data_IF_003274315126
#
_entry.id   IF_003274315126
#
_cell.length_a   1.000
_cell.length_b   1.000
_cell.length_c   1.000
_cell.angle_alpha   90.00
_cell.angle_beta   90.00
_cell.angle_gamma   90.00
#
_symmetry.space_group_name_H-M   'P 1'
#
loop_
_entity.id
_entity.type
_entity.pdbx_description
1 polymer ?
#
# COMPACT_ATOMS: atom_id res chain seq x y z
N UNK A 1 34.22 -48.42 -14.63
CA UNK A 1 33.34 -48.67 -13.83
C UNK A 1 33.32 -46.65 -13.46
N UNK A 2 32.82 -46.06 -14.08
CA UNK A 2 32.47 -44.54 -13.89
C UNK A 2 31.72 -44.35 -14.41
N UNK A 3 30.89 -44.10 -13.47
CA UNK A 3 28.40 -43.73 -13.36
C UNK A 3 28.43 -42.54 -14.15
N UNK A 4 27.17 -42.77 -15.58
CA UNK A 4 26.87 -41.75 -15.73
C UNK A 4 26.41 -40.57 -14.69
N UNK A 5 26.36 -39.56 -14.73
CA UNK A 5 25.79 -38.13 -14.01
C UNK A 5 24.74 -37.52 -15.40
N UNK A 6 23.31 -37.32 -14.91
CA UNK A 6 22.46 -36.77 -16.06
C UNK A 6 22.72 -34.94 -16.17
N UNK A 7 22.09 -34.65 -17.44
CA UNK A 7 22.38 -33.45 -17.66
C UNK A 7 21.17 -32.89 -16.75
N UNK A 8 21.28 -31.45 -16.52
CA UNK A 8 20.54 -30.63 -16.01
C UNK A 8 19.98 -29.51 -17.24
N UNK A 9 18.56 -28.98 -16.92
CA UNK A 9 18.47 -27.93 -17.77
C UNK A 9 18.24 -26.97 -17.62
N UNK A 10 18.02 -26.11 -19.01
CA UNK A 10 18.44 -24.99 -18.81
C UNK A 10 17.47 -24.16 -17.55
N UNK A 11 17.81 -22.57 -17.42
CA UNK A 11 17.20 -22.15 -16.24
C UNK A 11 16.55 -20.97 -17.48
N UNK A 12 15.50 -20.74 -17.68
CA UNK A 12 14.37 -19.72 -18.16
C UNK A 12 14.92 -18.12 -17.43
N UNK A 13 15.08 -17.51 -18.12
CA UNK A 13 15.38 -16.01 -17.97
C UNK A 13 14.10 -15.50 -17.22
N UNK A 14 13.98 -15.48 -15.79
CA UNK A 14 13.14 -14.40 -15.46
C UNK A 14 13.67 -12.85 -15.08
N UNK A 15 12.67 -12.53 -15.48
CA UNK A 15 12.98 -11.01 -15.26
C UNK A 15 13.70 -10.02 -14.49
N UNK A 16 14.09 -9.12 -15.18
CA UNK A 16 15.17 -7.94 -14.38
C UNK A 16 14.68 -7.50 -13.41
N UNK A 17 13.29 -7.48 -12.82
CA UNK A 17 12.81 -6.57 -11.69
C UNK A 17 12.86 -7.56 -10.33
N UNK A 18 13.01 -8.45 -10.46
CA UNK A 18 13.37 -9.13 -8.80
C UNK A 18 14.94 -8.93 -8.40
N UNK A 19 15.78 -9.30 -9.28
CA UNK A 19 16.82 -8.89 -9.05
C UNK A 19 17.35 -7.34 -8.58
N UNK A 20 16.99 -6.70 -8.74
CA UNK A 20 17.31 -5.40 -7.81
C UNK A 20 16.08 -5.34 -6.30
N UNK A 21 15.41 -5.86 -6.33
CA UNK A 21 14.85 -5.97 -5.10
C UNK A 21 15.45 -6.52 -4.11
N UNK A 22 16.53 -8.14 -5.00
CA UNK A 22 16.67 -8.79 -3.78
C UNK A 22 18.70 -8.12 -3.34
N UNK A 23 18.34 -7.22 -5.01
CA UNK A 23 19.88 -6.75 -4.76
C UNK A 23 19.51 -5.58 -3.26
N UNK A 24 18.63 -5.08 -3.75
CA UNK A 24 17.82 -3.65 -2.49
C UNK A 24 17.74 -4.69 -0.99
N UNK A 25 17.47 -6.15 -1.19
CA UNK A 25 17.00 -6.06 0.57
C UNK A 25 18.38 -6.74 0.70
N UNK A 26 19.68 -7.34 -0.12
CA UNK A 26 20.93 -8.06 0.66
C UNK A 26 21.67 -6.42 0.34
N UNK A 27 21.58 -5.14 0.34
CA UNK A 27 22.38 -3.95 0.01
C UNK A 27 21.92 -3.64 1.52
N UNK A 28 20.66 -3.76 1.81
CA UNK A 28 19.90 -3.12 3.51
C UNK A 28 20.60 -4.06 4.17
N UNK A 29 20.91 -5.12 4.08
CA UNK A 29 21.47 -6.09 5.39
C UNK A 29 22.88 -6.06 5.28
N UNK A 30 23.65 -5.87 3.81
CA UNK A 30 24.94 -5.86 3.60
C UNK A 30 25.33 -4.45 4.17
N UNK A 31 24.87 -3.59 4.53
CA UNK A 31 25.17 -1.61 5.00
C UNK A 31 25.19 -2.15 6.23
N UNK A 32 23.92 -2.58 6.59
CA UNK A 32 23.71 -3.32 8.26
C UNK A 32 24.67 -4.24 8.82
N UNK A 33 25.53 -5.03 7.98
CA UNK A 33 26.66 -5.84 8.43
C UNK A 33 27.90 -5.81 8.16
N UNK A 34 28.48 -4.72 6.95
CA UNK A 34 29.17 -3.82 7.26
C UNK A 34 29.83 -2.86 7.91
N UNK A 35 28.55 -2.14 8.75
CA UNK A 35 28.80 -1.34 9.77
C UNK A 35 28.96 -1.71 10.51
N UNK A 36 28.55 -3.06 10.93
CA UNK A 36 28.73 -3.77 12.16
C UNK A 36 30.50 -4.25 11.83
N UNK A 37 31.25 -4.62 11.40
CA UNK A 37 32.47 -5.42 11.45
C UNK A 37 33.46 -4.12 10.87
N UNK A 38 33.25 -2.81 10.74
CA UNK A 38 34.54 -1.85 10.79
C UNK A 38 34.44 -0.80 12.21
N UNK A 39 33.88 -1.58 13.29
CA UNK A 39 34.32 -1.07 14.78
C UNK A 39 35.19 -2.07 14.98
N UNK A 40 36.32 -1.87 14.57
CA UNK A 40 37.87 -2.12 15.24
C UNK A 40 39.27 -1.59 14.78
N UNK A 41 38.81 0.25 14.75
CA UNK A 41 40.33 0.82 15.35
C UNK A 41 39.95 2.48 15.47
N UNK A 42 39.72 2.70 16.46
CA UNK A 42 39.92 4.42 17.04
C UNK A 42 39.48 4.85 18.49
N UNK A 43 40.43 4.75 19.33
CA UNK A 43 40.38 5.24 20.81
C UNK A 43 39.96 7.05 20.48
N UNK A 44 38.54 7.14 20.95
CA UNK A 44 38.35 8.66 21.65
C UNK A 44 37.58 9.55 20.88
N UNK A 45 36.12 8.72 20.41
CA UNK A 45 35.03 9.29 20.08
C UNK A 45 33.76 8.41 20.25
N UNK A 46 32.98 9.31 20.98
CA UNK A 46 31.87 8.93 22.06
C UNK A 46 31.10 7.95 20.72
N UNK A 47 31.56 6.84 20.62
CA UNK A 47 30.51 5.58 20.02
C UNK A 47 29.16 4.93 20.67
N UNK A 48 27.92 5.41 19.76
CA UNK A 48 26.70 4.87 20.99
C UNK A 48 26.64 3.77 20.51
N UNK A 49 26.47 3.00 21.56
CA UNK A 49 26.17 1.59 21.94
C UNK A 49 25.30 1.08 20.61
N UNK A 50 24.94 -0.19 20.53
CA UNK A 50 24.41 -1.15 19.87
C UNK A 50 23.25 -1.24 20.60
N UNK A 51 22.81 -0.84 22.38
CA UNK A 51 21.59 -0.32 22.53
C UNK A 51 21.50 0.85 22.40
N UNK A 52 22.08 1.75 22.16
CA UNK A 52 21.14 3.19 21.69
C UNK A 52 20.33 3.53 20.61
N UNK A 53 20.39 2.05 19.58
CA UNK A 53 19.80 2.09 18.24
C UNK A 53 18.52 1.50 18.45
N UNK A 54 18.38 0.47 19.53
CA UNK A 54 17.04 0.74 20.05
C UNK A 54 16.34 0.74 20.72
N UNK A 55 16.71 2.69 21.27
CA UNK A 55 15.88 3.47 21.73
C UNK A 55 15.91 4.97 20.45
N UNK A 56 15.58 4.70 19.24
CA UNK A 56 14.76 5.72 18.50
C UNK A 56 13.89 5.38 18.20
N UNK A 57 12.51 6.01 19.25
CA UNK A 57 11.07 6.18 19.11
C UNK A 57 10.92 6.72 17.67
N UNK A 58 9.81 5.73 17.39
CA UNK A 58 9.37 5.47 15.76
C UNK A 58 9.27 7.36 15.29
N UNK A 59 9.56 7.60 14.21
CA UNK A 59 9.24 9.04 13.69
C UNK A 59 8.15 9.33 13.44
N UNK A 60 8.08 10.48 14.65
CA UNK A 60 6.15 10.97 14.55
C UNK A 60 6.08 11.47 13.44
N UNK A 61 4.68 11.87 13.06
CA UNK A 61 4.04 12.08 11.88
C UNK A 61 4.60 13.89 11.71
N UNK A 62 4.67 14.32 12.81
CA UNK A 62 5.13 15.80 13.08
C UNK A 62 6.58 15.70 12.48
N UNK A 63 7.52 15.19 12.79
CA UNK A 63 9.04 14.96 12.53
C UNK A 63 9.30 14.52 10.55
N UNK A 64 8.56 13.60 10.87
CA UNK A 64 8.15 13.47 9.25
C UNK A 64 7.80 14.59 8.31
N UNK A 65 6.61 15.50 8.96
CA UNK A 65 6.20 16.69 8.47
C UNK A 65 7.25 17.83 8.07
N UNK A 66 8.42 17.78 8.99
CA UNK A 66 9.13 18.95 9.13
C UNK A 66 10.28 18.78 8.42
N UNK A 67 10.56 17.34 8.59
CA UNK A 67 11.81 17.02 7.18
C UNK A 67 11.13 17.02 5.98
N UNK A 68 10.00 16.95 5.46
CA UNK A 68 9.37 16.75 4.23
C UNK A 68 9.55 18.62 3.77
N UNK A 69 8.63 19.27 4.41
CA UNK A 69 8.91 20.81 4.92
C UNK A 69 9.96 21.47 4.02
N UNK A 70 11.55 20.89 5.38
CA UNK A 70 12.67 21.53 4.89
C UNK A 70 13.33 20.96 3.50
N UNK A 71 13.01 19.56 3.14
CA UNK A 71 13.13 18.99 1.70
C UNK A 71 12.24 19.29 0.69
N UNK A 72 11.32 19.97 0.64
CA UNK A 72 10.01 20.48 -0.09
C UNK A 72 10.16 22.18 -0.55
N UNK A 73 11.08 22.56 0.69
CA UNK A 73 10.20 24.05 0.88
C UNK A 73 8.83 24.66 1.40
N UNK A 74 8.28 23.82 0.94
CA UNK A 74 6.67 24.15 1.00
C UNK A 74 5.79 23.69 2.44
N UNK A 75 4.85 24.73 2.90
CA UNK A 75 4.66 24.25 4.11
C UNK A 75 3.02 22.73 3.94
N UNK A 76 3.31 22.48 5.02
CA UNK A 76 2.68 21.15 4.11
C UNK A 76 0.54 21.71 4.74
N UNK A 77 0.67 22.21 5.25
CA UNK A 77 -0.74 23.42 5.07
C UNK A 77 -0.90 23.34 4.01
N UNK A 78 -0.73 24.18 3.17
CA UNK A 78 -0.85 24.64 1.95
C UNK A 78 -0.45 24.01 0.68
N UNK A 79 0.55 22.92 0.56
CA UNK A 79 0.51 21.98 -0.48
C UNK A 79 -1.26 21.10 -1.06
N UNK A 80 -0.80 20.41 -1.95
CA UNK A 80 -1.87 19.47 -2.71
C UNK A 80 -1.52 18.37 -2.12
N UNK A 81 -0.06 17.92 -2.18
CA UNK A 81 0.65 16.48 -2.17
C UNK A 81 1.54 16.36 -1.49
N UNK A 82 1.28 15.93 -0.13
CA UNK A 82 2.12 15.55 1.06
C UNK A 82 2.23 13.62 0.78
N UNK A 83 4.13 13.85 0.19
CA UNK A 83 5.00 12.86 0.63
C UNK A 83 5.83 12.02 1.25
N UNK A 84 5.07 11.34 2.69
CA UNK A 84 5.95 11.16 3.87
C UNK A 84 6.27 9.46 3.33
N UNK A 85 6.86 8.93 2.42
CA UNK A 85 7.39 7.36 2.01
C UNK A 85 8.51 7.34 2.56
N UNK A 86 8.62 5.89 3.04
CA UNK A 86 10.02 5.41 3.64
C UNK A 86 10.75 5.80 4.64
N UNK A 87 10.45 6.66 6.04
CA UNK A 87 10.56 7.49 6.78
C UNK A 87 11.85 6.26 7.64
N UNK A 88 12.60 6.65 7.89
CA UNK A 88 13.40 6.40 9.07
C UNK A 88 13.97 7.26 9.97
N UNK A 89 13.51 6.41 11.08
CA UNK A 89 12.86 5.37 11.76
C UNK A 89 11.67 5.29 10.97
N UNK A 90 10.78 3.89 10.79
CA UNK A 90 9.45 3.98 9.85
C UNK A 90 8.21 4.64 11.13
N UNK A 91 7.02 4.97 10.18
CA UNK A 91 5.94 5.27 11.53
C UNK A 91 5.52 4.45 11.72
N UNK A 92 5.34 4.42 13.10
CA UNK A 92 4.36 3.26 13.43
C UNK A 92 2.33 3.49 13.55
N UNK A 93 2.20 4.93 13.95
CA UNK A 93 1.14 5.65 14.46
C UNK A 93 0.84 6.84 13.83
N UNK A 94 -0.32 7.15 13.52
CA UNK A 94 -0.78 8.34 12.63
C UNK A 94 -1.07 9.18 13.85
N UNK A 95 -0.27 10.77 14.02
CA UNK A 95 -0.40 11.59 14.81
C UNK A 95 -1.60 13.08 14.25
N UNK A 96 -2.32 12.97 15.19
CA UNK A 96 -2.74 14.51 15.35
C UNK A 96 -2.15 15.92 14.31
N UNK A 97 -0.89 15.61 14.00
CA UNK A 97 -0.44 16.60 13.44
C UNK A 97 -1.00 16.01 11.66
N UNK A 98 -1.81 15.30 11.07
CA UNK A 98 -2.27 15.12 9.57
C UNK A 98 -3.35 16.42 10.21
N UNK A 99 -4.40 16.85 10.94
CA UNK A 99 -4.77 17.96 11.15
C UNK A 99 -4.23 19.10 9.98
N UNK A 100 -3.15 19.40 10.13
CA UNK A 100 -2.35 20.42 9.99
C UNK A 100 -2.68 20.28 8.25
N UNK A 101 -2.87 19.44 7.59
CA UNK A 101 -2.74 19.10 5.84
C UNK A 101 -4.27 19.87 5.64
N UNK A 102 -4.24 20.93 5.91
CA UNK A 102 -6.54 21.40 5.23
C UNK A 102 -6.69 21.55 3.66
N UNK A 103 -5.44 21.48 3.32
CA UNK A 103 -5.65 21.41 1.50
C UNK A 103 -5.19 20.61 0.93
N UNK A 104 -4.39 19.26 1.41
CA UNK A 104 -4.11 18.35 1.38
C UNK A 104 -4.97 17.48 0.54
N UNK A 105 -4.38 17.64 -1.66
CA UNK A 105 -5.34 16.30 -2.00
C UNK A 105 -4.81 15.01 -2.10
N UNK A 106 -3.47 14.68 -2.02
CA UNK A 106 -2.75 13.67 -2.38
C UNK A 106 -1.91 13.26 -0.81
N UNK A 107 -2.09 12.55 -0.39
CA UNK A 107 -1.61 12.14 1.34
C UNK A 107 -0.81 10.31 0.68
N UNK A 108 0.96 10.40 0.69
CA UNK A 108 1.53 9.04 0.55
C UNK A 108 2.09 9.26 2.14
N UNK A 109 2.10 7.37 2.19
CA UNK A 109 2.50 7.53 4.02
C UNK A 109 2.90 5.84 3.46
N UNK A 110 3.78 5.51 2.14
CA UNK A 110 3.64 4.33 1.90
C UNK A 110 5.20 3.79 2.91
N UNK A 111 5.73 2.28 2.98
CA UNK A 111 7.16 1.95 3.67
C UNK A 111 6.81 2.56 4.77
N UNK A 112 5.71 2.48 5.39
CA UNK A 112 5.82 2.38 7.11
C UNK A 112 5.42 1.46 7.85
N UNK A 113 5.44 1.55 9.22
CA UNK A 113 5.17 0.32 9.86
C UNK A 113 3.41 0.64 10.45
N UNK A 114 2.71 1.27 9.59
CA UNK A 114 1.51 1.90 10.41
C UNK A 114 0.32 0.86 10.89
N UNK A 115 -0.04 0.61 11.87
CA UNK A 115 -0.75 -0.63 12.22
C UNK A 115 -2.05 0.01 12.00
N UNK A 116 -2.92 1.20 12.02
CA UNK A 116 -3.88 1.66 12.33
C UNK A 116 -3.99 3.22 11.77
N UNK A 117 -5.15 3.13 10.78
CA UNK A 117 -5.47 4.72 10.53
C UNK A 117 -6.66 5.05 10.81
N UNK A 118 -5.86 6.56 11.70
CA UNK A 118 -6.36 7.19 12.91
C UNK A 118 -5.92 8.74 12.71
N UNK A 119 -7.16 9.45 13.20
CA UNK A 119 -6.41 10.78 13.20
C UNK A 119 -6.61 11.62 11.38
N UNK A 120 -7.53 11.15 10.59
CA UNK A 120 -7.57 12.23 9.01
C UNK A 120 -8.75 12.97 9.15
N UNK A 121 -8.87 13.55 10.51
CA UNK A 121 -10.38 14.10 10.38
C UNK A 121 -10.25 15.60 9.60
N UNK A 122 -8.78 15.84 9.91
CA UNK A 122 -8.68 17.26 9.18
C UNK A 122 -8.11 17.93 7.96
N UNK A 123 -8.12 16.11 7.15
CA UNK A 123 -8.14 15.65 5.73
C UNK A 123 -9.39 16.26 4.93
N UNK A 124 -9.97 17.03 4.69
CA UNK A 124 -11.12 17.79 4.05
C UNK A 124 -11.59 17.40 2.73
N UNK A 125 -10.23 17.43 1.98
CA UNK A 125 -10.11 17.85 0.69
C UNK A 125 -9.44 16.57 -0.36
N UNK A 126 -8.74 15.49 0.72
CA UNK A 126 -7.91 14.27 0.27
C UNK A 126 -9.58 13.53 -0.51
N UNK A 127 -8.25 13.28 -1.69
CA UNK A 127 -8.50 12.77 -2.87
C UNK A 127 -7.96 11.12 -3.36
N UNK A 128 -6.77 11.80 -2.93
CA UNK A 128 -5.56 10.11 -2.95
C UNK A 128 -5.25 10.03 -1.63
N UNK A 129 -4.81 8.22 -1.14
CA UNK A 129 -4.51 8.31 -0.29
C UNK A 129 -3.58 6.91 -0.13
N UNK A 130 -2.36 7.15 -0.34
CA UNK A 130 -1.86 6.00 -0.24
C UNK A 130 -0.75 5.02 1.03
N UNK A 131 -1.24 4.52 1.02
CA UNK A 131 -0.45 3.86 2.52
C UNK A 131 0.06 2.22 2.30
N UNK A 132 0.63 1.74 1.16
CA UNK A 132 1.29 0.91 0.29
C UNK A 132 2.16 0.60 1.42
N UNK A 133 3.11 -0.93 1.35
CA UNK A 133 3.66 -1.43 2.50
C UNK A 133 3.48 -0.46 4.20
N UNK A 134 2.77 -1.32 4.33
CA UNK A 134 2.10 -1.18 5.79
C UNK A 134 1.57 -1.96 6.94
N UNK A 135 1.85 -1.96 8.00
CA UNK A 135 1.11 -2.95 8.92
C UNK A 135 -0.61 -3.15 9.10
N UNK A 136 -1.07 -2.83 8.43
CA UNK A 136 -2.64 -2.22 8.47
C UNK A 136 -3.20 -3.23 8.45
N UNK A 137 -4.54 -3.65 10.13
CA UNK A 137 -4.61 -4.80 10.00
C UNK A 137 -6.83 -4.74 9.38
N UNK A 138 -7.04 -3.28 9.36
CA UNK A 138 -8.29 -3.31 9.24
C UNK A 138 -8.49 -1.70 8.58
N UNK A 139 -9.16 -1.38 7.81
CA UNK A 139 -9.64 -0.03 7.09
C UNK A 139 -10.84 0.50 7.65
N UNK A 140 -10.54 0.69 9.20
CA UNK A 140 -11.16 1.89 10.21
C UNK A 140 -10.70 2.59 10.24
N UNK A 141 -11.45 3.75 10.47
CA UNK A 141 -11.11 5.11 10.71
C UNK A 141 -11.00 6.22 9.39
N UNK A 142 -11.27 5.70 8.39
CA UNK A 142 -11.80 6.24 6.98
C UNK A 142 -13.05 7.17 6.92
N UNK A 143 -13.89 6.93 7.89
CA UNK A 143 -14.96 7.58 7.83
C UNK A 143 -15.02 9.00 7.66
N UNK A 144 -14.34 9.92 8.07
CA UNK A 144 -14.28 11.26 7.97
C UNK A 144 -13.29 11.45 6.56
N UNK A 145 -12.97 10.80 5.58
CA UNK A 145 -12.59 11.18 4.24
C UNK A 145 -13.31 10.68 3.08
N UNK A 146 -14.40 9.43 3.89
CA UNK A 146 -15.35 8.67 2.76
C UNK A 146 -15.76 9.58 1.81
N UNK A 147 -16.16 10.57 1.88
CA UNK A 147 -17.03 11.52 1.23
C UNK A 147 -16.19 12.49 0.03
N UNK A 148 -15.01 11.99 0.24
CA UNK A 148 -14.08 13.38 -0.13
C UNK A 148 -13.01 11.98 -1.09
N UNK A 149 -12.65 10.90 -0.15
CA UNK A 149 -11.58 10.06 -1.13
C UNK A 149 -11.95 9.34 -2.25
N UNK A 150 -11.15 9.44 -3.27
CA UNK A 150 -11.28 8.71 -4.66
C UNK A 150 -10.50 7.98 -5.32
N UNK A 151 -9.47 8.07 -4.54
CA UNK A 151 -8.63 6.45 -4.57
C UNK A 151 -7.74 6.17 -3.48
N UNK A 152 -7.51 4.78 -3.46
CA UNK A 152 -6.92 4.33 -1.79
C UNK A 152 -5.79 3.23 -2.61
N UNK A 153 -5.01 3.51 -2.13
CA UNK A 153 -4.12 2.58 -2.43
C UNK A 153 -3.23 1.77 -0.81
N UNK A 154 -3.56 0.52 -1.14
CA UNK A 154 -3.48 -0.17 0.64
C UNK A 154 -2.50 -1.43 0.26
N UNK A 155 -2.25 -1.59 -0.82
CA UNK A 155 -1.31 -2.63 -1.24
C UNK A 155 0.00 -2.82 -0.18
N UNK A 156 -0.04 -4.46 -0.12
CA UNK A 156 0.93 -4.87 1.01
C UNK A 156 0.84 -4.34 2.51
N UNK A 157 -0.65 -5.19 2.61
CA UNK A 157 -0.60 -4.77 4.25
C UNK A 157 -1.29 -5.71 4.35
N UNK A 158 -1.77 -5.68 5.91
CA UNK A 158 -2.21 -7.26 6.82
C UNK A 158 -4.01 -7.02 6.63
N UNK A 159 -4.68 -6.94 5.94
CA UNK A 159 -5.95 -6.48 5.66
C UNK A 159 -7.15 -7.77 5.72
N UNK A 160 -7.28 -8.26 6.51
CA UNK A 160 -8.64 -9.27 6.82
C UNK A 160 -9.50 -9.04 6.29
N UNK A 161 -10.11 -7.93 7.22
CA UNK A 161 -11.49 -7.82 7.07
C UNK A 161 -11.79 -6.31 6.37
N UNK A 162 -12.61 -6.19 5.49
CA UNK A 162 -13.00 -4.56 5.16
C UNK A 162 -14.46 -4.01 5.60
N UNK A 163 -14.43 -4.35 6.29
CA UNK A 163 -14.99 -3.56 7.58
C UNK A 163 -14.77 -2.20 7.75
N UNK A 164 -16.20 -1.22 7.40
CA UNK A 164 -15.49 0.64 6.95
C UNK A 164 -15.37 0.92 5.58
N UNK A 165 -15.49 -0.39 4.81
CA UNK A 165 -15.02 0.52 3.45
C UNK A 165 -16.40 1.01 2.68
N UNK A 166 -17.34 0.43 3.41
CA UNK A 166 -19.36 1.46 3.49
C UNK A 166 -19.27 2.92 3.18
N UNK A 167 -18.40 3.25 4.14
CA UNK A 167 -18.41 4.54 4.31
C UNK A 167 -17.40 5.54 3.18
N UNK A 168 -16.45 4.94 2.56
CA UNK A 168 -15.98 5.28 1.22
C UNK A 168 -16.75 5.78 -0.34
N UNK A 169 -17.92 6.37 -0.23
CA UNK A 169 -19.05 6.87 -1.13
C UNK A 169 -18.71 6.94 -2.41
N UNK A 170 -17.27 7.95 -2.79
CA UNK A 170 -16.71 8.23 -3.56
C UNK A 170 -15.77 7.63 -4.28
N UNK A 171 -15.51 6.50 -3.70
CA UNK A 171 -14.32 5.69 -4.40
C UNK A 171 -14.44 4.92 -5.68
N UNK A 172 -13.28 5.36 -6.36
CA UNK A 172 -12.92 5.10 -7.73
C UNK A 172 -12.01 4.58 -8.22
N UNK A 173 -11.13 4.01 -7.05
CA UNK A 173 -10.17 3.24 -7.25
C UNK A 173 -9.43 2.64 -6.17
N UNK A 174 -9.56 1.56 -6.12
CA UNK A 174 -9.06 0.64 -4.54
C UNK A 174 -7.87 -0.35 -5.36
N UNK A 175 -6.62 -0.08 -4.91
CA UNK A 175 -5.68 -1.13 -4.70
C UNK A 175 -5.27 -1.79 -3.65
N UNK A 176 -5.46 -2.90 -3.49
CA UNK A 176 -5.33 -3.71 -2.42
C UNK A 176 -4.63 -4.82 -2.61
N UNK A 177 -3.80 -5.01 -3.28
CA UNK A 177 -2.93 -6.04 -3.81
C UNK A 177 -1.95 -6.38 -2.63
N UNK A 178 -1.74 -8.15 -2.29
CA UNK A 178 -1.21 -8.71 -1.41
C UNK A 178 -1.56 -8.25 0.03
N UNK A 179 -2.90 -8.86 0.26
CA UNK A 179 -3.82 -8.30 1.51
C UNK A 179 -3.81 -9.65 2.03
N UNK A 180 -4.87 -9.73 3.07
CA UNK A 180 -4.94 -11.12 3.88
C UNK A 180 -6.05 -11.52 3.92
N UNK A 181 -7.20 -11.41 2.73
CA UNK A 181 -8.63 -11.51 2.60
C UNK A 181 -8.80 -12.67 2.15
N UNK A 182 -9.52 -13.65 2.68
CA UNK A 182 -9.90 -14.45 2.84
C UNK A 182 -11.22 -15.20 1.99
N UNK A 183 -11.78 -14.50 2.51
CA UNK A 183 -13.58 -14.83 2.76
C UNK A 183 -14.29 -13.40 1.31
N UNK A 184 -15.35 -14.16 0.69
CA UNK A 184 -16.62 -13.75 -0.29
C UNK A 184 -16.95 -12.44 0.73
N UNK A 185 -17.35 -13.00 1.61
CA UNK A 185 -18.30 -12.16 2.82
C UNK A 185 -17.75 -10.87 2.60
N UNK A 186 -16.21 -10.57 2.92
CA UNK A 186 -15.42 -9.51 2.84
C UNK A 186 -15.25 -8.62 1.49
N UNK A 187 -14.93 -9.70 0.24
CA UNK A 187 -15.29 -9.02 -0.77
C UNK A 187 -16.53 -8.50 -1.30
N UNK A 188 -17.69 -9.03 -1.31
CA UNK A 188 -18.85 -8.25 -1.26
C UNK A 188 -19.16 -6.78 -0.85
N UNK A 189 -18.58 -6.61 0.28
CA UNK A 189 -18.85 -5.43 0.43
C UNK A 189 -18.33 -3.74 0.12
N UNK A 190 -17.48 -4.50 -0.89
CA UNK A 190 -16.92 -3.54 -2.19
C UNK A 190 -18.11 -3.19 -3.02
N UNK A 191 -19.22 -4.32 -2.90
CA UNK A 191 -20.07 -3.93 -3.57
C UNK A 191 -20.94 -2.77 -3.33
N UNK A 192 -20.86 -2.54 -2.01
CA UNK A 192 -21.75 -1.30 -1.94
C UNK A 192 -21.27 -0.10 -1.93
N UNK A 193 -20.32 -0.04 -2.83
CA UNK A 193 -19.45 1.11 -3.03
C UNK A 193 -19.74 1.67 -5.03
N UNK A 194 -20.73 2.10 -4.95
CA UNK A 194 -21.85 2.85 -6.39
C UNK A 194 -20.18 3.19 -7.01
N UNK A 195 -19.04 3.82 -6.78
CA UNK A 195 -18.41 4.71 -7.34
C UNK A 195 -17.09 3.79 -7.96
N UNK A 196 -17.08 2.78 -7.45
CA UNK A 196 -15.87 1.64 -7.71
C UNK A 196 -15.60 1.22 -9.12
N UNK A 197 -14.70 1.83 -10.03
CA UNK A 197 -14.56 1.80 -11.25
C UNK A 197 -13.01 0.65 -11.75
N UNK A 198 -12.07 0.94 -10.65
CA UNK A 198 -11.03 0.06 -10.70
C UNK A 198 -10.09 -0.47 -9.54
N UNK A 199 -10.28 -1.80 -9.28
CA UNK A 199 -10.04 -2.94 -8.07
C UNK A 199 -8.80 -3.58 -8.84
N UNK A 200 -7.79 -3.58 -7.50
CA UNK A 200 -6.82 -4.55 -7.66
C UNK A 200 -6.69 -4.90 -6.47
N UNK A 201 -6.48 -6.30 -6.75
CA UNK A 201 -6.70 -7.43 -5.62
C UNK A 201 -5.78 -8.46 -5.48
N UNK A 202 -5.16 -9.05 -6.42
CA UNK A 202 -4.20 -9.95 -6.52
C UNK A 202 -3.44 -9.90 -5.72
N UNK A 203 -3.17 -11.42 -5.35
CA UNK A 203 -1.97 -11.78 -4.36
C UNK A 203 -2.78 -11.72 -2.91
N UNK A 204 -4.64 -11.20 -2.91
CA UNK A 204 -4.82 -12.13 -1.88
C UNK A 204 -5.19 -13.69 -1.74
N UNK A 205 -5.25 -14.23 -0.33
CA UNK A 205 -5.82 -15.80 -0.67
C UNK A 205 -6.88 -16.00 -1.38
N UNK A 206 -7.77 -15.26 -0.62
CA UNK A 206 -9.04 -15.09 -1.94
C UNK A 206 -8.97 -15.22 -3.56
N UNK A 207 -8.11 -14.65 -3.74
CA UNK A 207 -7.48 -14.34 -5.16
C UNK A 207 -7.11 -16.10 -5.94
N UNK A 208 -6.17 -15.66 -5.26
CA UNK A 208 -4.96 -17.00 -5.57
C UNK A 208 -5.79 -18.67 -5.32
N UNK A 209 -7.06 -18.94 -4.66
CA UNK A 209 -7.55 -19.39 -4.66
C UNK A 209 -8.77 -19.58 -5.93
N UNK A 210 -9.35 -18.52 -5.86
CA UNK A 210 -10.34 -18.93 -7.79
C UNK A 210 -9.13 -18.40 -8.68
N UNK A 211 -8.03 -18.11 -8.06
CA UNK A 211 -7.40 -18.04 -9.67
C UNK A 211 -6.58 -19.33 -10.15
N UNK A 212 -6.44 -19.91 -9.31
CA UNK A 212 -5.96 -21.73 -9.51
C UNK A 212 -7.17 -22.43 -9.78
N UNK A 213 -8.47 -21.74 -10.15
CA UNK A 213 -9.41 -22.70 -9.92
C UNK A 213 -10.13 -21.94 -11.40
N UNK A 214 -9.54 -21.17 -11.99
CA UNK A 214 -9.64 -20.54 -12.91
C UNK A 214 -10.82 -19.49 -12.87
N UNK A 215 -11.77 -19.34 -11.93
CA UNK A 215 -13.06 -18.61 -11.66
C UNK A 215 -13.28 -17.91 -11.06
N UNK A 216 -11.54 -17.15 -10.83
CA UNK A 216 -12.04 -15.55 -9.89
C UNK A 216 -12.72 -14.65 -10.68
N UNK A 217 -12.13 -13.67 -12.56
CA UNK A 217 -12.67 -13.29 -13.14
C UNK A 217 -14.18 -13.00 -13.04
N UNK A 218 -14.73 -14.48 -13.42
CA UNK A 218 -16.21 -14.54 -13.58
C UNK A 218 -17.07 -13.97 -12.15
N UNK A 219 -16.37 -14.89 -10.96
CA UNK A 219 -17.06 -14.37 -9.92
C UNK A 219 -16.72 -13.30 -8.93
N UNK A 220 -15.59 -12.66 -9.45
CA UNK A 220 -15.46 -11.14 -8.89
C UNK A 220 -16.44 -10.44 -9.78
N UNK A 221 -16.56 -10.43 -10.94
CA UNK A 221 -17.42 -9.34 -11.85
C UNK A 221 -18.98 -9.39 -11.52
N UNK A 222 -19.31 -10.82 -11.36
CA UNK A 222 -20.73 -11.25 -11.04
C UNK A 222 -21.45 -10.54 -10.19
N UNK A 223 -20.08 -10.43 -8.56
CA UNK A 223 -20.52 -10.18 -7.61
C UNK A 223 -20.31 -8.06 -7.15
N UNK A 224 -19.17 -7.78 -8.49
CA UNK A 224 -19.10 -6.32 -8.69
C UNK A 224 -18.95 -6.08 -9.72
N UNK A 225 -20.56 -5.49 -10.64
CA UNK A 225 -20.75 -5.73 -11.91
C UNK A 225 -20.37 -4.28 -12.44
N UNK A 226 -20.31 -3.32 -11.20
CA UNK A 226 -20.06 -1.99 -11.73
C UNK A 226 -18.52 -1.56 -11.74
N UNK A 227 -17.68 -2.88 -11.97
CA UNK A 227 -16.52 -2.19 -12.16
C UNK A 227 -15.81 -2.38 -13.71
N UNK A 228 -15.54 -1.66 -13.85
CA UNK A 228 -14.73 -1.42 -15.63
C UNK A 228 -13.07 -1.80 -15.55
N UNK A 229 -12.60 -1.98 -14.35
CA UNK A 229 -11.39 -3.01 -14.54
C UNK A 229 -11.07 -3.90 -13.01
N UNK A 230 -10.30 -4.64 -13.32
CA UNK A 230 -10.13 -6.12 -12.48
C UNK A 230 -8.79 -6.26 -12.56
N UNK A 231 -7.81 -6.21 -11.78
CA UNK A 231 -6.59 -6.76 -11.47
C UNK A 231 -5.75 -6.07 -12.83
N UNK A 232 -5.92 -4.86 -13.00
CA UNK A 232 -5.55 -4.47 -14.57
C UNK A 232 -5.78 -5.09 -15.49
N UNK A 233 -6.82 -5.57 -16.10
CA UNK A 233 -7.68 -6.38 -16.97
C UNK A 233 -8.78 -5.58 -16.73
N UNK A 234 -9.05 -4.80 -18.30
CA UNK A 234 -10.59 -3.74 -18.53
C UNK A 234 -11.41 -5.16 -18.28
N UNK A 235 -12.71 -5.05 -17.55
CA UNK A 235 -13.70 -5.86 -17.51
C UNK A 235 -14.42 -5.05 -18.76
N UNK A 236 -14.54 -5.63 -20.24
CA UNK A 236 -15.40 -4.39 -20.94
C UNK A 236 -16.76 -5.73 -20.62
N UNK A 237 -17.60 -4.94 -20.59
CA UNK A 237 -19.20 -5.36 -20.75
C UNK A 237 -19.24 -5.32 -22.25
N UNK A 238 -19.68 -6.26 -22.81
CA UNK A 238 -20.55 -5.59 -24.21
C UNK A 238 -21.40 -4.53 -24.02
N UNK A 239 -21.45 -3.67 -24.56
CA UNK A 239 -22.28 -2.42 -24.74
C UNK A 239 -23.24 -2.43 -24.88
N UNK A 240 -23.74 -2.74 -23.57
CA UNK A 240 -25.87 -2.37 -24.03
C UNK A 240 -25.88 -1.46 -24.95
N UNK A 241 -25.78 -1.16 -26.12
CA UNK A 241 -26.33 -0.42 -27.13
C UNK A 241 -28.01 0.06 -26.05
N UNK A 242 -27.33 1.44 -25.97
CA UNK A 242 -28.59 2.35 -25.43
C UNK A 242 -29.04 2.65 -26.74
N UNK A 243 -29.85 1.95 -27.07
CA UNK A 243 -30.93 2.20 -28.31
C UNK A 243 -31.68 3.77 -27.89
N UNK A 244 -30.99 4.99 -28.74
CA UNK A 244 -31.88 6.00 -29.08
C UNK A 244 -33.16 5.61 -29.26
N UNK A 245 -34.33 5.06 -28.44
CA UNK A 245 -35.63 5.27 -28.57
C UNK A 245 -36.26 6.81 -29.04
N UNK A 246 -36.22 6.96 -30.47
CA UNK A 246 -36.70 8.19 -31.06
C UNK A 246 -38.01 7.86 -30.83
N UNK A 247 -39.21 8.90 -30.25
CA UNK A 247 -40.51 8.58 -30.44
C UNK A 247 -40.80 9.99 -29.76
#
# INVERSE_FOLDING_TARGET
>A
MTRDLPALPAVEVLGTSDLQSLMFSSYILLCYNAHAQLVGCLPGSAIATRADINMAKATTVREALAKWEEKSGEKAGETKAVRLYGQVPPIEKMDPSLSTLTNCEKLSLSTNCIEKITNLNGLKHLKILSLGRNNIKALTGLESVGETLEELWISYNLIEKLKGVQSLKNLKVLYMSNNLVKEWGEFVRLADLPCLVDLVFVGNPLEDKHSSEGTWMDEASKRLPNLKKLDGTPVIKPEVDEGDGES
#
